data_IF_425703693167
#
_entry.id   IF_425703693167
#
_cell.length_a   1.000
_cell.length_b   1.000
_cell.length_c   1.000
_cell.angle_alpha   90.00
_cell.angle_beta   90.00
_cell.angle_gamma   90.00
#
_symmetry.space_group_name_H-M   'P 1'
#
loop_
_entity.id
_entity.type
_entity.pdbx_description
1 polymer ?
#
# COMPACT_ATOMS: atom_id res chain seq x y z
N UNK A 1 16.88 -18.04 15.84
CA UNK A 1 15.56 -18.14 15.06
C UNK A 1 16.51 -18.06 13.21
N UNK A 2 16.39 -19.20 12.34
CA UNK A 2 16.81 -18.43 10.96
C UNK A 2 15.94 -16.95 10.12
N UNK A 3 16.89 -16.38 9.67
CA UNK A 3 16.84 -15.19 9.43
C UNK A 3 15.20 -14.91 8.17
N UNK A 4 15.05 -15.90 8.02
CA UNK A 4 14.18 -15.72 6.90
C UNK A 4 12.48 -15.86 7.53
N UNK A 5 12.26 -16.48 8.93
CA UNK A 5 11.20 -16.95 9.48
C UNK A 5 11.28 -15.46 10.79
N UNK A 6 12.35 -15.09 11.06
CA UNK A 6 11.90 -13.62 11.61
C UNK A 6 11.13 -12.54 10.45
N UNK A 7 11.85 -12.40 9.43
CA UNK A 7 11.03 -11.40 8.40
C UNK A 7 10.18 -11.73 7.91
N UNK A 8 9.66 -13.42 8.08
CA UNK A 8 8.44 -13.58 7.70
C UNK A 8 7.40 -13.07 8.94
N UNK A 9 7.75 -12.87 10.03
CA UNK A 9 6.48 -12.43 11.28
C UNK A 9 6.57 -10.75 11.35
N UNK A 10 7.81 -10.39 10.60
CA UNK A 10 7.33 -8.70 10.49
C UNK A 10 6.83 -8.64 9.71
N UNK A 11 7.06 -9.39 8.18
CA UNK A 11 5.86 -9.03 7.37
C UNK A 11 4.13 -9.34 7.93
N UNK A 12 4.03 -10.30 8.60
CA UNK A 12 2.54 -10.70 8.90
C UNK A 12 2.22 -9.35 10.13
N UNK A 13 3.33 -9.33 10.96
CA UNK A 13 2.97 -8.06 12.17
C UNK A 13 2.62 -6.62 11.14
N UNK A 14 3.32 -6.31 9.67
CA UNK A 14 3.15 -5.27 8.99
C UNK A 14 1.78 -4.90 8.33
N UNK A 15 1.77 -6.58 7.84
CA UNK A 15 0.31 -6.62 7.56
C UNK A 15 -0.54 -6.06 8.24
N UNK A 16 -1.07 -7.05 9.35
CA UNK A 16 -1.87 -6.91 10.57
C UNK A 16 -1.80 -5.30 11.05
N UNK A 17 -0.55 -4.27 10.90
CA UNK A 17 -0.63 -3.32 11.39
C UNK A 17 -1.72 -2.31 9.74
N UNK A 18 -1.36 -2.59 8.85
CA UNK A 18 -1.84 -1.92 7.90
C UNK A 18 -3.30 -1.82 7.74
N UNK A 19 -3.87 -3.80 8.13
CA UNK A 19 -5.14 -3.15 7.92
C UNK A 19 -6.41 -2.91 9.06
N UNK A 20 -5.36 -2.88 10.28
CA UNK A 20 -5.84 -2.07 11.69
C UNK A 20 -5.68 -0.51 10.93
N UNK A 21 -4.71 0.02 10.58
CA UNK A 21 -4.77 1.43 9.81
C UNK A 21 -6.25 1.96 8.99
N UNK A 22 -6.30 0.56 8.19
CA UNK A 22 -7.60 0.54 7.15
C UNK A 22 -8.57 0.63 7.86
N UNK A 23 -8.98 -0.15 8.88
CA UNK A 23 -10.06 -0.05 9.49
C UNK A 23 -10.54 1.25 10.02
N UNK A 24 -9.62 1.98 10.55
CA UNK A 24 -9.67 3.07 11.94
C UNK A 24 -9.80 4.38 11.29
N UNK A 25 -9.58 4.32 9.48
CA UNK A 25 -9.61 5.53 8.76
C UNK A 25 -11.03 5.64 8.56
N UNK A 26 -10.69 7.35 9.06
CA UNK A 26 -12.43 7.36 8.28
C UNK A 26 -12.98 7.51 6.97
N UNK A 27 -13.68 7.09 6.17
CA UNK A 27 -13.92 7.78 4.97
C UNK A 27 -14.00 9.53 4.95
N UNK A 28 -13.28 9.68 3.65
CA UNK A 28 -13.53 11.10 2.98
C UNK A 28 -14.64 11.09 1.74
N UNK A 29 -14.29 10.78 0.52
CA UNK A 29 -16.28 11.26 -0.01
C UNK A 29 -16.38 9.83 -0.76
N UNK A 30 -17.27 9.70 -0.91
CA UNK A 30 -18.11 8.78 -1.70
C UNK A 30 -18.06 7.38 -0.76
N UNK A 31 -17.82 7.43 0.93
CA UNK A 31 -17.42 6.31 1.33
C UNK A 31 -15.76 5.60 0.91
N UNK A 32 -14.94 6.59 0.12
CA UNK A 32 -13.60 5.53 -0.26
C UNK A 32 -12.55 6.47 1.10
N UNK A 33 -12.06 5.61 1.51
CA UNK A 33 -10.51 5.70 2.64
C UNK A 33 -9.40 5.99 2.11
N UNK A 34 -8.55 7.05 2.69
CA UNK A 34 -7.38 7.23 2.10
C UNK A 34 -6.57 5.92 3.04
N UNK A 35 -5.52 4.83 1.99
CA UNK A 35 -5.45 3.62 2.33
C UNK A 35 -3.89 3.84 2.58
N UNK A 36 -3.63 3.75 3.89
CA UNK A 36 -2.97 3.62 4.82
C UNK A 36 -2.09 2.13 4.59
N UNK A 37 -3.02 1.03 4.58
CA UNK A 37 -2.50 -0.03 4.29
C UNK A 37 -1.32 -0.37 3.15
N UNK A 38 -1.33 0.70 2.19
CA UNK A 38 -0.94 0.83 0.92
C UNK A 38 0.49 1.15 1.29
N UNK A 39 0.66 2.19 2.58
CA UNK A 39 1.93 2.24 2.74
C UNK A 39 2.90 0.96 3.29
N UNK A 40 2.24 0.48 4.40
CA UNK A 40 2.44 -0.95 4.92
C UNK A 40 3.00 -2.04 3.52
N UNK A 41 2.36 -2.05 2.89
CA UNK A 41 2.37 -2.93 1.74
C UNK A 41 4.06 -2.53 1.03
N UNK A 42 4.27 -1.13 0.68
CA UNK A 42 5.61 -0.86 0.64
C UNK A 42 6.52 -0.79 1.18
N UNK A 43 6.28 -1.04 2.59
CA UNK A 43 7.48 -1.07 3.55
C UNK A 43 7.63 -2.56 3.52
N UNK A 44 6.74 -3.70 3.43
CA UNK A 44 6.81 -4.85 3.18
C UNK A 44 8.00 -4.89 1.79
N UNK A 45 7.32 -4.72 0.52
CA UNK A 45 8.15 -5.01 -0.68
C UNK A 45 9.66 -4.12 -0.32
N UNK A 46 10.03 -3.00 0.30
CA UNK A 46 11.38 -2.29 0.24
C UNK A 46 12.38 -3.70 0.82
N UNK A 47 11.29 -3.96 2.47
CA UNK A 47 12.21 -4.53 3.60
C UNK A 47 12.39 -5.87 2.91
N UNK A 48 11.78 -6.75 2.27
CA UNK A 48 12.51 -8.01 1.92
C UNK A 48 13.26 -8.34 0.19
N UNK A 49 12.56 -7.36 -0.64
CA UNK A 49 12.92 -7.18 -2.11
C UNK A 49 13.12 -8.41 -2.76
N UNK A 50 12.03 -8.60 -2.95
CA UNK A 50 12.10 -10.59 -3.32
C UNK A 50 10.60 -10.01 -4.30
N UNK A 51 10.63 -10.21 -5.29
CA UNK A 51 8.87 -10.86 -5.66
C UNK A 51 8.14 -11.66 -5.04
N UNK A 52 8.59 -12.85 -4.49
CA UNK A 52 7.32 -13.36 -3.94
C UNK A 52 6.48 -12.37 -2.59
N UNK A 53 7.46 -11.99 -1.73
CA UNK A 53 6.66 -11.20 -0.87
C UNK A 53 5.88 -10.53 -1.60
N UNK A 54 6.58 -9.56 -2.85
CA UNK A 54 5.62 -8.59 -3.40
C UNK A 54 4.06 -9.06 -3.90
N UNK A 55 4.69 -10.33 -4.37
CA UNK A 55 3.18 -11.09 -4.69
C UNK A 55 2.28 -11.75 -3.51
N UNK A 56 2.59 -11.85 -2.58
CA UNK A 56 1.79 -12.27 -1.55
C UNK A 56 1.08 -11.42 -0.68
N UNK A 57 2.04 -9.95 -0.47
CA UNK A 57 1.63 -9.35 0.37
C UNK A 57 0.41 -8.43 -0.88
N UNK A 58 0.72 -8.24 -2.02
CA UNK A 58 -0.50 -7.79 -3.00
C UNK A 58 -2.22 -8.04 -2.80
N UNK A 59 -1.88 -10.09 -3.00
CA UNK A 59 -2.65 -10.87 -2.73
C UNK A 59 -3.48 -10.64 -1.43
N UNK A 60 -2.70 -10.59 -0.21
CA UNK A 60 -3.53 -10.68 1.16
C UNK A 60 -4.00 -9.28 1.28
N UNK A 61 -3.46 -7.79 1.08
CA UNK A 61 -4.01 -6.72 0.86
C UNK A 61 -4.99 -6.76 0.20
N UNK A 62 -4.89 -7.26 -1.28
CA UNK A 62 -5.99 -7.12 -1.93
C UNK A 62 -7.04 -7.97 -1.69
N UNK A 63 -7.46 -8.91 -1.06
CA UNK A 63 -8.39 -9.68 0.32
C UNK A 63 -8.76 -9.04 1.13
N UNK A 64 -7.94 -8.52 1.95
CA UNK A 64 -8.45 -7.64 3.48
C UNK A 64 -9.18 -6.49 3.40
N UNK A 65 -8.26 -5.66 2.23
CA UNK A 65 -9.30 -4.42 1.62
C UNK A 65 -10.37 -4.82 0.95
N UNK A 66 -10.44 -5.44 0.53
CA UNK A 66 -11.77 -6.46 -0.60
C UNK A 66 -12.88 -6.73 0.76
N UNK A 67 -12.46 -7.05 1.81
CA UNK A 67 -13.13 -7.60 2.64
C UNK A 67 -14.05 -6.33 3.91
N UNK A 68 -13.49 -5.30 3.50
CA UNK A 68 -13.51 -4.08 4.18
C UNK A 68 -14.55 -2.96 3.80
N UNK A 69 -13.94 -3.07 2.41
CA UNK A 69 -14.55 -1.64 1.43
C UNK A 69 -16.18 -1.25 2.31
N UNK A 70 -16.27 -0.16 1.79
CA UNK A 70 -17.25 0.36 1.92
C UNK A 70 -18.32 0.92 0.62
N UNK A 71 -17.01 0.99 0.00
CA UNK A 71 -16.92 1.87 -1.67
C UNK A 71 -17.88 1.13 -2.60
N UNK A 72 -19.06 1.07 -3.10
CA UNK A 72 -19.49 0.03 -3.93
C UNK A 72 -18.90 -0.33 -4.91
N UNK A 73 -18.76 -2.06 -5.15
CA UNK A 73 -17.89 -2.46 -6.40
C UNK A 73 -16.69 -2.70 -6.06
N UNK A 74 -16.17 -2.13 -4.48
CA UNK A 74 -14.73 -2.15 -4.04
C UNK A 74 -13.94 -3.09 -4.15
N UNK A 75 -15.11 -4.46 -3.71
CA UNK A 75 -13.93 -5.52 -3.42
C UNK A 75 -13.63 -6.08 -4.55
N UNK A 76 -14.38 -6.04 -5.77
CA UNK A 76 -13.45 -6.74 -7.01
C UNK A 76 -12.23 -5.71 -7.14
N UNK A 77 -13.03 -4.69 -7.40
CA UNK A 77 -11.49 -3.26 -7.98
C UNK A 77 -10.49 -3.36 -6.89
N UNK A 78 -10.32 -3.53 -5.19
CA UNK A 78 -9.64 -3.58 -4.53
C UNK A 78 -8.73 -4.58 -4.72
N UNK A 79 -9.23 -5.87 -5.20
CA UNK A 79 -8.31 -7.35 -5.15
C UNK A 79 -7.53 -6.93 -6.63
N UNK A 80 -7.67 -6.30 -7.64
CA UNK A 80 -7.22 -6.09 -9.01
C UNK A 80 -6.14 -5.14 -8.47
N UNK A 81 -6.96 -4.15 -7.78
CA UNK A 81 -5.31 -2.77 -7.48
C UNK A 81 -4.99 -3.55 -6.66
N UNK A 82 -4.59 -4.41 -5.49
CA UNK A 82 -3.43 -4.29 -4.83
C UNK A 82 -2.78 -5.32 -5.59
N UNK A 83 -2.90 -6.15 -6.10
CA UNK A 83 -1.83 -7.33 -7.25
C UNK A 83 -1.39 -6.99 -7.96
N UNK A 84 -2.22 -5.69 -8.75
CA UNK A 84 -1.54 -5.16 -9.97
C UNK A 84 -0.68 -3.93 -9.60
N UNK A 85 -0.87 -3.35 -8.26
CA UNK A 85 0.03 -2.18 -7.71
C UNK A 85 1.51 -2.69 -7.10
N UNK A 86 1.34 -3.83 -6.05
CA UNK A 86 2.33 -4.36 -5.34
C UNK A 86 3.25 -4.89 -7.19
N UNK A 87 3.48 -5.43 -7.79
CA UNK A 87 3.46 -6.05 -9.15
C UNK A 87 4.62 -4.61 -9.74
N UNK A 88 3.48 -3.53 -10.12
CA UNK A 88 3.93 -2.44 -10.49
C UNK A 88 5.17 -1.49 -9.45
N UNK A 89 4.58 -1.41 -8.28
CA UNK A 89 5.68 -1.27 -7.32
C UNK A 89 6.94 -1.59 -7.35
N UNK A 90 6.94 -3.54 -7.31
CA UNK A 90 8.12 -3.91 -6.77
C UNK A 90 8.97 -3.80 -8.30
N UNK A 91 8.47 -3.87 -9.78
CA UNK A 91 8.88 -3.26 -11.09
C UNK A 91 10.03 -2.07 -10.98
N UNK A 92 8.87 -0.88 -10.45
CA UNK A 92 9.61 0.41 -9.90
C UNK A 92 11.07 0.27 -9.14
N UNK A 93 10.71 -0.14 -8.33
CA UNK A 93 11.99 -0.57 -7.18
C UNK A 93 13.26 -0.99 -7.70
N UNK A 94 13.26 -1.48 -8.85
CA UNK A 94 14.36 -2.50 -9.65
C UNK A 94 15.60 -1.15 -9.92
N UNK A 95 15.18 0.15 -10.51
CA UNK A 95 16.47 0.54 -10.87
C UNK A 95 16.61 1.60 -10.02
N UNK A 96 15.51 1.63 -8.64
CA UNK A 96 16.04 2.35 -7.71
C UNK A 96 16.87 1.70 -6.46
N UNK A 97 16.65 0.81 -6.47
CA UNK A 97 17.73 -0.19 -5.48
C UNK A 97 18.78 0.08 -5.05
N UNK A 98 19.81 0.81 -5.64
CA UNK A 98 21.07 1.21 -5.36
C UNK A 98 21.47 2.66 -5.04
N UNK A 99 20.63 3.54 -5.99
CA UNK A 99 20.58 4.87 -6.05
C UNK A 99 19.91 5.88 -4.83
N UNK A 100 19.14 5.17 -3.99
CA UNK A 100 18.38 6.60 -2.66
C UNK A 100 18.28 5.58 -1.53
N UNK A 101 18.42 6.38 -0.50
CA UNK A 101 18.02 5.80 0.81
C UNK A 101 16.79 5.00 0.76
N UNK A 102 16.37 4.36 1.68
CA UNK A 102 15.30 3.33 2.04
C UNK A 102 14.29 4.53 2.73
N UNK A 103 14.33 5.50 3.25
CA UNK A 103 13.72 6.84 3.37
C UNK A 103 12.95 7.50 2.32
N UNK A 104 13.66 8.36 1.39
CA UNK A 104 13.52 8.59 -0.19
C UNK A 104 12.83 7.44 -1.01
N UNK A 105 13.45 6.15 -0.92
CA UNK A 105 12.56 5.50 -2.23
C UNK A 105 11.04 4.93 -1.33
N UNK A 106 10.89 5.22 -0.03
CA UNK A 106 9.15 4.86 0.34
C UNK A 106 8.76 6.32 -0.08
N UNK A 107 9.34 7.75 0.11
CA UNK A 107 8.24 8.46 -0.18
C UNK A 107 7.52 8.41 -1.27
N UNK A 108 9.37 8.19 -2.26
CA UNK A 108 9.00 8.52 -3.73
C UNK A 108 7.73 6.68 -4.23
N UNK A 109 8.00 5.78 -4.05
CA UNK A 109 6.73 4.61 -3.84
C UNK A 109 5.59 5.49 -3.28
N UNK A 110 4.84 5.85 -2.09
CA UNK A 110 4.18 5.82 -1.81
C UNK A 110 3.55 7.07 -2.32
N UNK A 111 3.94 7.96 -3.24
CA UNK A 111 3.57 9.33 -4.01
C UNK A 111 3.28 8.41 -5.24
N UNK A 112 4.16 8.36 -5.75
CA UNK A 112 3.33 6.92 -7.26
C UNK A 112 2.75 5.72 -7.15
N UNK A 113 2.94 5.23 -5.86
CA UNK A 113 1.72 3.78 -6.03
C UNK A 113 0.86 4.37 -5.29
N UNK A 114 0.64 5.51 -4.75
CA UNK A 114 -0.76 5.72 -4.40
C UNK A 114 -1.67 6.47 -5.63
N UNK A 115 -1.05 6.60 -6.04
CA UNK A 115 -1.41 7.63 -8.01
C UNK A 115 -1.63 6.40 -8.38
N UNK A 116 -0.63 5.49 -8.55
CA UNK A 116 -1.26 4.54 -9.79
C UNK A 116 -1.81 3.13 -8.69
N UNK A 117 -1.99 2.62 -7.69
CA UNK A 117 -3.28 2.32 -7.43
C UNK A 117 -4.40 2.71 -7.48
N UNK A 118 -4.51 4.52 -6.79
CA UNK A 118 -5.80 5.06 -7.00
C UNK A 118 -6.46 4.78 -8.61
N UNK A 119 -5.15 4.88 -9.37
CA UNK A 119 -6.12 5.14 -10.89
C UNK A 119 -6.53 3.18 -11.65
N UNK A 120 -6.00 2.22 -11.01
CA UNK A 120 -6.26 1.12 -11.22
C UNK A 120 -7.44 1.19 -10.59
N UNK A 121 -7.80 0.99 -9.28
CA UNK A 121 -8.94 1.30 -8.76
C UNK A 121 -10.56 2.00 -9.19
N UNK A 122 -9.81 3.04 -9.98
CA UNK A 122 -11.31 3.97 -10.42
C UNK A 122 -11.44 3.29 -11.70
N UNK A 123 -10.51 2.83 -12.71
CA UNK A 123 -10.57 1.77 -13.56
C UNK A 123 -11.22 0.80 -13.52
N UNK A 124 -10.88 0.23 -12.48
CA UNK A 124 -11.23 -1.30 -12.60
C UNK A 124 -12.61 -1.43 -12.35
N UNK A 125 -13.60 0.05 -10.97
CA UNK A 125 -14.91 0.12 -10.68
C UNK A 125 -15.45 0.54 -12.01
N UNK A 126 -14.85 1.15 -13.02
CA UNK A 126 -15.63 2.03 -14.21
C UNK A 126 -15.55 0.91 -14.95
N UNK A 127 -15.10 -0.40 -15.26
CA UNK A 127 -15.37 -1.51 -16.19
C UNK A 127 -16.28 -2.24 -15.73
N UNK A 128 -15.94 -2.70 -14.11
CA UNK A 128 -16.37 -3.84 -13.68
C UNK A 128 -18.16 -3.42 -13.48
N UNK A 129 -18.78 -1.88 -12.81
CA UNK A 129 -19.82 -1.61 -12.90
C UNK A 129 -20.39 -0.79 -13.51
N UNK A 130 -19.74 0.09 -14.04
CA UNK A 130 -19.87 1.30 -15.42
C UNK A 130 -20.69 2.34 -14.75
N UNK A 131 -20.07 3.22 -13.46
CA UNK A 131 -20.03 4.55 -12.52
C UNK A 131 -20.17 5.19 -13.15
N UNK A 132 -21.17 6.03 -12.69
CA UNK A 132 -21.57 7.62 -13.79
C UNK A 132 -20.85 8.91 -13.82
N UNK A 133 -19.85 8.82 -12.66
CA UNK A 133 -19.01 9.60 -12.22
C UNK A 133 -18.21 9.87 -13.45
N UNK A 134 -17.29 10.70 -13.64
CA UNK A 134 -16.17 11.32 -14.18
C UNK A 134 -15.10 10.79 -13.69
N UNK A 135 -14.43 9.82 -13.73
CA UNK A 135 -12.90 9.49 -13.76
C UNK A 135 -12.14 10.76 -13.38
N UNK A 136 -11.62 12.01 -13.83
CA UNK A 136 -11.52 12.94 -13.27
C UNK A 136 -11.90 13.75 -12.27
N UNK A 137 -13.06 13.83 -11.73
CA UNK A 137 -13.38 14.12 -11.06
C UNK A 137 -12.98 13.09 -9.39
N UNK A 138 -13.42 11.71 -10.01
CA UNK A 138 -13.00 11.23 -9.16
C UNK A 138 -11.19 11.16 -8.65
N UNK A 139 -10.47 10.93 -9.38
CA UNK A 139 -9.14 11.17 -9.21
C UNK A 139 -8.38 12.41 -8.36
N UNK A 140 -9.40 13.52 -8.83
CA UNK A 140 -8.96 14.89 -8.02
C UNK A 140 -9.79 14.68 -6.58
N UNK A 141 -10.61 14.24 -6.58
CA UNK A 141 -11.64 13.88 -4.88
C UNK A 141 -11.08 12.83 -4.24
N UNK A 142 -10.53 11.83 -4.84
CA UNK A 142 -9.82 10.62 -3.81
C UNK A 142 -8.81 10.64 -4.05
N UNK A 143 -7.76 10.59 -5.19
CA UNK A 143 -6.50 9.52 -5.73
C UNK A 143 -5.06 11.04 -5.12
N UNK A 144 -5.65 12.67 -5.28
CA UNK A 144 -4.85 14.01 -5.00
C UNK A 144 -4.79 13.83 -3.50
N UNK A 145 -6.07 13.74 -2.53
CA UNK A 145 -5.93 14.26 -0.89
C UNK A 145 -5.31 12.96 -0.60
N UNK A 146 -5.90 11.60 -0.84
CA UNK A 146 -5.41 9.88 -0.36
C UNK A 146 -3.96 10.30 -0.59
N UNK A 147 -3.06 10.43 -1.96
CA UNK A 147 -1.63 11.15 -2.04
C UNK A 147 -0.99 11.51 -1.06
N UNK A 148 -1.81 12.69 -0.75
CA UNK A 148 -1.17 13.83 0.65
C UNK A 148 -1.11 13.08 1.49
N UNK A 149 -2.27 12.68 1.92
CA UNK A 149 -1.98 11.95 3.12
C UNK A 149 -1.25 11.18 3.49
N UNK A 150 -1.29 9.97 2.27
CA UNK A 150 -0.45 9.14 2.55
C UNK A 150 1.20 8.98 2.64
N UNK A 151 1.52 10.79 1.80
CA UNK A 151 3.14 10.70 1.81
C UNK A 151 3.28 11.26 3.01
N UNK A 152 2.39 11.77 3.83
CA UNK A 152 2.52 12.55 4.89
C UNK A 152 3.28 11.75 6.00
N UNK A 153 2.24 10.83 5.97
CA UNK A 153 1.94 9.54 6.92
C UNK A 153 3.17 8.55 6.71
N UNK A 154 3.57 8.06 5.15
CA UNK A 154 4.89 7.42 5.06
C UNK A 154 6.10 7.58 5.98
N UNK A 155 6.63 8.50 6.13
CA UNK A 155 7.85 8.55 6.87
C UNK A 155 7.61 8.94 7.81
N UNK A 156 6.14 9.04 9.04
CA UNK A 156 6.14 8.83 10.57
C UNK A 156 6.18 6.85 10.24
N UNK A 157 5.32 6.64 9.92
CA UNK A 157 5.00 4.93 9.70
C UNK A 157 6.45 4.21 9.96
N UNK A 158 7.31 4.68 8.83
CA UNK A 158 8.81 4.59 8.42
C UNK A 158 9.32 4.34 9.63
N UNK A 159 9.46 5.53 10.53
CA UNK A 159 10.56 5.99 11.53
C UNK A 159 9.92 5.47 12.76
N UNK A 160 9.12 4.87 12.72
CA UNK A 160 8.34 4.09 14.10
C UNK A 160 8.47 2.83 13.83
N UNK A 161 8.56 2.27 13.08
CA UNK A 161 9.10 0.99 12.02
C UNK A 161 10.31 0.68 12.51
N UNK A 162 11.21 1.62 11.64
CA UNK A 162 12.51 1.74 12.24
C UNK A 162 13.40 1.36 13.35
N UNK A 163 12.26 2.40 14.34
CA UNK A 163 12.98 2.70 15.74
C UNK A 163 12.61 1.30 16.36
N UNK A 164 10.95 0.62 16.51
CA UNK A 164 10.47 -0.43 16.86
C UNK A 164 11.14 -1.59 16.74
N UNK A 165 11.94 -2.05 15.29
CA UNK A 165 13.23 -2.49 14.65
C UNK A 165 14.45 -3.05 15.41
N UNK A 166 15.08 -1.51 15.62
CA UNK A 166 15.96 -1.14 16.27
C UNK A 166 16.40 -1.85 17.99
N UNK A 167 15.04 -1.42 18.54
CA UNK A 167 15.07 -1.99 20.05
C UNK A 167 14.80 -3.45 20.06
N UNK A 168 14.27 -4.49 19.21
CA UNK A 168 14.28 -6.03 19.19
C UNK A 168 15.62 -6.06 18.22
N UNK A 169 16.54 -5.20 18.25
CA UNK A 169 18.21 -6.05 18.28
C UNK A 169 18.09 -7.07 16.52
N UNK A 170 16.96 -6.16 15.54
CA UNK A 170 16.56 -6.80 14.30
C UNK A 170 16.92 -5.67 13.63
N UNK A 171 18.16 -5.71 12.85
CA UNK A 171 18.81 -4.67 11.51
C UNK A 171 18.20 -5.74 10.16
N UNK A 172 17.57 -4.62 9.97
CA UNK A 172 16.56 -5.35 8.49
C UNK A 172 16.51 -4.20 6.99
N UNK A 173 16.75 -3.34 7.38
CA UNK A 173 17.15 -2.20 6.86
C UNK A 173 18.85 -2.57 6.48
#
# INVERSE_FOLDING_TARGET
MKTNFKKSIINSLLLAIGFILHQIVPPIFFGMKPDLSLIMMFIIILLNDDYKTSLITGILYGILTSLTTTFPGGQLANLIDKILTSQIIYLTLIPFRNKFSNEKKLIILTVLGTMISGTIFIFSIKFLIGINQSIYSLFLALILPTTLINSIMAPILFNGIKLSLKHSKTNIF
#
